data_IF_351035106755
#
_entry.id   IF_351035106755
#
_cell.length_a   1.000
_cell.length_b   1.000
_cell.length_c   1.000
_cell.angle_alpha   90.00
_cell.angle_beta   90.00
_cell.angle_gamma   90.00
#
_symmetry.space_group_name_H-M   'P 1'
#
loop_
_entity.id
_entity.type
_entity.pdbx_description
1 polymer ?
#
# COMPACT_ATOMS: atom_id res chain seq x y z
N UNK A 1 -11.23 17.73 -54.54
CA UNK A 1 -12.18 16.87 -54.20
C UNK A 1 -11.45 15.58 -55.05
N UNK A 2 -10.86 14.56 -54.01
CA UNK A 2 -10.79 14.28 -53.18
C UNK A 2 -10.00 13.43 -51.91
N UNK A 3 -9.95 13.54 -51.00
CA UNK A 3 -9.88 12.26 -49.83
C UNK A 3 -8.41 11.56 -49.89
N UNK A 4 -7.24 12.28 -49.36
CA UNK A 4 -6.40 11.33 -48.83
C UNK A 4 -6.73 10.51 -47.44
N UNK A 5 -6.92 9.30 -47.97
CA UNK A 5 -6.83 8.12 -46.46
C UNK A 5 -6.59 8.35 -44.94
N UNK A 6 -7.41 9.17 -44.24
CA UNK A 6 -6.50 9.24 -43.39
C UNK A 6 -6.38 7.76 -42.18
N UNK A 7 -5.05 6.93 -41.97
CA UNK A 7 -4.84 5.82 -41.41
C UNK A 7 -5.34 6.05 -40.33
N UNK A 8 -6.27 5.48 -39.87
CA UNK A 8 -6.73 5.06 -38.22
C UNK A 8 -5.47 4.27 -37.76
N UNK A 9 -4.68 4.37 -37.05
CA UNK A 9 -3.16 3.99 -36.60
C UNK A 9 -3.90 3.18 -35.66
N UNK A 10 -4.09 1.54 -35.97
CA UNK A 10 -5.20 0.68 -35.16
C UNK A 10 -3.70 0.44 -33.96
N UNK A 11 -4.26 0.75 -32.46
CA UNK A 11 -3.42 0.92 -31.06
C UNK A 11 -3.25 -1.04 -31.35
N UNK A 12 -1.53 -0.93 -31.31
CA UNK A 12 -0.97 -2.72 -31.05
C UNK A 12 -1.81 -3.27 -29.97
N UNK A 13 -2.20 -4.38 -30.44
CA UNK A 13 -3.36 -5.59 -29.31
C UNK A 13 -2.74 -5.30 -27.77
N UNK A 14 -1.32 -5.08 -27.84
CA UNK A 14 -0.31 -4.97 -27.12
C UNK A 14 -0.68 -3.87 -25.67
N UNK A 15 -1.39 -2.91 -26.49
CA UNK A 15 -1.63 -1.72 -25.48
C UNK A 15 -2.75 -1.25 -25.51
N UNK A 16 -3.94 -2.10 -26.03
CA UNK A 16 -4.99 -1.70 -25.94
C UNK A 16 -5.79 -2.50 -24.33
N UNK A 17 -6.07 -1.16 -23.67
CA UNK A 17 -6.87 -1.15 -22.19
C UNK A 17 -5.74 -0.90 -21.43
N UNK A 18 -4.93 -0.60 -21.64
CA UNK A 18 -3.21 0.31 -20.68
C UNK A 18 -3.65 1.27 -19.94
N UNK A 19 -5.21 2.29 -20.36
CA UNK A 19 -5.50 3.20 -19.46
C UNK A 19 -6.66 2.46 -18.47
N UNK A 20 -7.53 1.34 -18.90
CA UNK A 20 -8.33 1.02 -17.57
C UNK A 20 -7.26 0.47 -17.12
N UNK A 21 -6.39 -0.53 -17.57
CA UNK A 21 -5.36 -1.21 -16.45
C UNK A 21 -5.04 -0.56 -15.64
N UNK A 22 -4.59 0.98 -15.64
CA UNK A 22 -3.94 2.03 -14.98
C UNK A 22 -4.97 2.29 -13.46
N UNK A 23 -6.13 2.75 -14.21
CA UNK A 23 -7.00 3.18 -13.57
C UNK A 23 -7.44 1.84 -12.37
N UNK A 24 -7.92 0.65 -12.35
CA UNK A 24 -7.57 -0.26 -12.27
C UNK A 24 -6.73 -0.34 -11.03
N UNK A 25 -5.64 -0.42 -11.53
CA UNK A 25 -4.57 -0.71 -10.47
C UNK A 25 -4.76 0.53 -9.54
N UNK A 26 -5.14 1.55 -9.93
CA UNK A 26 -5.48 2.77 -8.85
C UNK A 26 -6.03 2.17 -7.99
N UNK A 27 -7.88 2.00 -8.24
CA UNK A 27 -8.31 2.10 -7.33
C UNK A 27 -8.02 0.54 -6.51
N UNK A 28 -7.74 -1.01 -7.07
CA UNK A 28 -6.81 -1.59 -6.29
C UNK A 28 -6.06 -1.31 -5.02
N UNK A 29 -4.99 -0.58 -5.68
CA UNK A 29 -4.16 -0.22 -4.56
C UNK A 29 -4.59 1.16 -3.27
N UNK A 30 -5.87 1.99 -3.69
CA UNK A 30 -6.48 2.26 -3.11
C UNK A 30 -7.85 1.51 -2.06
N UNK A 31 -7.85 0.30 -2.50
CA UNK A 31 -8.65 -1.08 -1.66
C UNK A 31 -7.77 -1.44 -0.61
N UNK A 32 -6.36 -1.44 -0.79
CA UNK A 32 -5.54 -2.36 -0.15
C UNK A 32 -5.28 -1.55 1.41
N UNK A 33 -5.18 -0.20 1.33
CA UNK A 33 -5.24 0.47 2.49
C UNK A 33 -6.13 1.67 3.05
N UNK A 34 -7.59 1.56 2.66
CA UNK A 34 -8.56 2.39 2.65
C UNK A 34 -9.26 1.58 3.60
N UNK A 35 -9.19 0.34 4.05
CA UNK A 35 -9.79 -0.07 5.64
C UNK A 35 -9.10 0.28 6.57
N UNK A 36 -7.73 0.07 6.51
CA UNK A 36 -6.68 0.07 7.31
C UNK A 36 -6.63 2.06 8.12
N UNK A 37 -6.59 2.91 7.01
CA UNK A 37 -6.43 4.42 7.02
C UNK A 37 -7.55 5.15 7.55
N UNK A 38 -8.82 4.45 7.54
CA UNK A 38 -9.87 4.56 7.79
C UNK A 38 -9.67 4.60 9.10
N UNK A 39 -9.60 3.28 9.70
CA UNK A 39 -9.70 2.77 11.44
C UNK A 39 -8.32 3.67 12.15
N UNK A 40 -7.36 4.00 11.21
CA UNK A 40 -6.52 5.12 11.78
C UNK A 40 -6.91 6.88 12.00
N UNK A 41 -7.42 6.81 10.93
CA UNK A 41 -8.19 8.76 10.97
C UNK A 41 -9.21 8.86 12.19
N UNK A 42 -10.19 7.54 12.39
CA UNK A 42 -10.78 8.05 13.39
C UNK A 42 -10.45 7.67 14.33
N UNK A 43 -9.19 7.51 15.28
CA UNK A 43 -8.42 6.90 16.27
C UNK A 43 -8.97 7.86 17.78
N UNK A 44 -9.19 9.25 17.41
CA UNK A 44 -10.16 9.70 18.54
C UNK A 44 -11.53 9.21 18.92
N UNK A 45 -12.10 8.71 18.08
CA UNK A 45 -13.62 7.65 18.13
C UNK A 45 -13.00 6.89 19.70
N UNK A 46 -11.92 6.48 19.07
CA UNK A 46 -11.40 4.95 20.09
C UNK A 46 -11.05 5.49 20.90
N UNK A 47 -10.17 6.38 21.24
CA UNK A 47 -9.63 7.19 22.39
C UNK A 47 -10.89 7.49 23.68
N UNK A 48 -12.22 8.13 23.03
CA UNK A 48 -13.48 8.11 23.68
C UNK A 48 -13.62 7.18 24.25
N UNK A 49 -14.03 5.88 23.63
CA UNK A 49 -14.52 4.57 23.68
C UNK A 49 -13.73 4.02 24.59
N UNK A 50 -12.22 3.59 24.35
CA UNK A 50 -11.24 3.01 25.28
C UNK A 50 -10.51 3.88 25.84
N UNK A 51 -10.91 4.77 27.02
CA UNK A 51 -9.65 5.81 27.59
C UNK A 51 -8.54 5.11 27.96
N UNK A 52 -8.56 4.31 28.67
CA UNK A 52 -7.61 3.64 29.33
C UNK A 52 -6.65 2.98 28.38
N UNK A 53 -6.31 2.60 27.22
CA UNK A 53 -5.80 2.21 26.32
C UNK A 53 -5.02 3.47 25.62
N UNK A 54 -4.38 2.85 24.26
CA UNK A 54 -3.84 3.26 23.32
C UNK A 54 -4.16 3.09 22.29
N UNK A 55 -5.33 2.80 21.88
CA UNK A 55 -5.79 2.69 20.51
C UNK A 55 -4.87 2.61 19.23
N UNK A 56 -4.43 4.24 18.86
CA UNK A 56 -3.62 4.76 17.58
C UNK A 56 -2.30 3.47 17.57
N UNK A 57 -2.06 3.08 18.65
CA UNK A 57 -0.35 2.54 18.64
C UNK A 57 -0.35 1.11 19.17
N UNK A 58 -1.63 0.71 20.02
CA UNK A 58 -1.61 -0.90 20.51
C UNK A 58 -2.54 -1.34 18.71
N UNK A 59 -3.10 -0.88 17.78
CA UNK A 59 -3.68 -1.34 16.71
C UNK A 59 -2.83 -1.76 16.00
N UNK A 60 -2.07 -0.25 15.73
CA UNK A 60 -0.90 -0.92 14.83
C UNK A 60 -0.25 -1.87 14.96
N UNK A 61 0.14 -2.27 16.50
CA UNK A 61 0.72 -3.50 16.84
C UNK A 61 0.37 -4.78 17.03
N UNK A 62 -1.06 -4.79 16.82
CA UNK A 62 -1.82 -5.80 16.24
C UNK A 62 -1.80 -6.79 15.04
N UNK A 63 -1.75 -5.34 14.04
CA UNK A 63 -1.77 -5.11 12.47
C UNK A 63 -0.29 -5.78 11.61
N UNK A 64 0.73 -5.13 12.36
CA UNK A 64 1.96 -5.40 11.64
C UNK A 64 2.30 -6.71 12.00
N UNK A 65 2.55 -7.76 12.92
CA UNK A 65 2.59 -8.69 13.07
C UNK A 65 2.18 -9.89 12.27
N UNK A 66 0.78 -9.58 12.34
CA UNK A 66 0.40 -10.62 11.12
C UNK A 66 0.71 -10.06 9.55
N UNK A 67 0.68 -9.15 9.79
CA UNK A 67 0.61 -8.43 8.29
C UNK A 67 2.37 -9.02 7.45
N UNK A 68 3.45 -8.54 8.58
CA UNK A 68 4.68 -9.62 8.34
C UNK A 68 4.62 -10.78 8.65
N UNK A 69 4.04 -11.64 9.48
CA UNK A 69 4.44 -13.49 8.99
C UNK A 69 3.33 -13.60 8.02
N UNK A 70 2.48 -13.16 8.35
CA UNK A 70 1.96 -13.79 6.55
C UNK A 70 2.40 -13.10 5.11
N UNK A 71 3.37 -12.29 5.28
CA UNK A 71 3.66 -11.77 3.60
C UNK A 71 5.07 -12.75 3.74
N UNK A 72 5.77 -12.70 4.66
CA UNK A 72 7.20 -13.81 5.19
C UNK A 72 6.56 -15.18 4.50
N UNK A 73 5.12 -15.48 4.68
CA UNK A 73 5.18 -17.50 4.53
C UNK A 73 4.86 -17.20 3.03
N UNK A 74 3.91 -16.09 2.59
CA UNK A 74 3.75 -15.95 1.23
C UNK A 74 4.46 -16.05 0.21
N UNK A 75 5.53 -14.50 0.62
CA UNK A 75 7.10 -14.89 0.11
C UNK A 75 7.84 -15.93 -0.50
N UNK A 76 7.73 -16.78 0.70
CA UNK A 76 8.70 -18.21 0.94
C UNK A 76 7.46 -19.18 -0.42
N UNK A 77 6.32 -19.24 -0.28
CA UNK A 77 5.64 -20.26 -1.28
C UNK A 77 4.95 -19.58 -2.25
N UNK A 78 5.85 -18.18 -2.66
CA UNK A 78 5.01 -17.34 -3.85
C UNK A 78 4.82 -18.30 -5.03
N UNK A 79 5.65 -19.26 -5.34
CA UNK A 79 5.96 -19.93 -6.62
C UNK A 79 5.19 -21.20 -6.60
N UNK A 80 4.37 -21.47 -5.39
CA UNK A 80 3.30 -22.72 -5.53
C UNK A 80 1.90 -22.12 -5.25
N UNK A 81 1.50 -20.94 -5.23
CA UNK A 81 -0.15 -20.26 -4.58
C UNK A 81 -0.04 -19.28 -5.79
N UNK A 82 -1.00 -19.24 -6.31
CA UNK A 82 -1.96 -18.09 -7.29
C UNK A 82 -2.20 -17.56 -7.12
N UNK A 83 -1.35 -16.64 -7.56
CA UNK A 83 -1.58 -14.59 -7.28
C UNK A 83 -3.37 -14.55 -6.86
N UNK A 84 -3.80 -15.12 -8.17
CA UNK A 84 -5.69 -14.69 -8.32
C UNK A 84 -6.36 -15.00 -6.68
N UNK A 85 -6.14 -16.24 -6.21
CA UNK A 85 -6.58 -16.61 -4.67
C UNK A 85 -6.27 -15.97 -3.91
N UNK A 86 -4.81 -15.70 -3.50
CA UNK A 86 -4.33 -14.44 -2.58
C UNK A 86 -5.42 -13.38 -2.81
N UNK A 87 -5.04 -11.79 -4.21
CA UNK A 87 -5.95 -10.88 -3.89
C UNK A 87 -7.08 -11.28 -3.27
N UNK A 88 -8.05 -11.89 -4.28
CA UNK A 88 -9.57 -12.28 -4.05
C UNK A 88 -10.18 -12.68 -2.41
N UNK A 89 -8.72 -13.56 -2.23
CA UNK A 89 -9.32 -13.89 -1.02
C UNK A 89 -8.86 -12.31 0.08
N UNK A 90 -7.71 -12.26 -0.01
CA UNK A 90 -7.61 -10.62 0.40
C UNK A 90 -8.71 -9.63 0.66
N UNK A 91 -8.72 -8.87 -0.27
CA UNK A 91 -9.99 -8.04 -0.49
C UNK A 91 -11.38 -8.46 0.08
N UNK A 92 -11.47 -9.86 -0.01
CA UNK A 92 -12.65 -10.32 1.13
C UNK A 92 -12.40 -10.29 2.47
N UNK A 93 -11.38 -10.63 2.62
CA UNK A 93 -11.09 -10.64 4.10
C UNK A 93 -11.08 -9.64 4.57
N UNK A 94 -10.79 -8.13 3.71
CA UNK A 94 -10.64 -6.56 4.48
C UNK A 94 -12.27 -6.27 4.12
N UNK A 95 -13.44 -6.88 2.98
CA UNK A 95 -14.27 -6.29 3.44
C UNK A 95 -15.41 -6.89 4.08
N UNK A 96 -15.13 -8.14 4.81
CA UNK A 96 -15.95 -8.98 5.47
C UNK A 96 -15.29 -8.13 6.72
N UNK A 97 -14.11 -7.78 7.53
CA UNK A 97 -13.56 -7.40 8.36
C UNK A 97 -14.01 -5.91 8.74
N UNK A 98 -13.84 -5.24 7.44
CA UNK A 98 -13.95 -3.66 7.74
C UNK A 98 -16.13 -3.51 8.28
N UNK A 99 -16.76 -4.57 7.06
CA UNK A 99 -18.18 -4.93 7.39
C UNK A 99 -18.46 -5.27 8.93
N UNK A 100 -17.25 -6.41 9.74
CA UNK A 100 -17.93 -6.51 10.96
C UNK A 100 -17.62 -5.54 12.40
N UNK A 101 -16.41 -4.37 11.83
CA UNK A 101 -16.91 -3.61 12.43
C UNK A 101 -17.89 -2.50 12.46
N UNK A 102 -18.32 -2.67 11.56
CA UNK A 102 -20.01 -1.64 11.38
C UNK A 102 -20.74 -2.50 12.18
N UNK A 103 -20.93 -3.60 12.35
CA UNK A 103 -21.65 -4.64 13.01
C UNK A 103 -20.94 -4.44 14.54
N UNK A 104 -20.09 -4.62 15.01
CA UNK A 104 -19.88 -4.61 16.60
C UNK A 104 -20.23 -3.25 16.88
N UNK A 105 -20.08 -2.19 16.16
CA UNK A 105 -20.88 -1.00 16.66
C UNK A 105 -22.19 -0.58 17.29
N UNK A 106 -23.01 -1.22 15.93
CA UNK A 106 -24.08 -1.12 16.12
C UNK A 106 -24.70 -2.25 17.28
N UNK A 107 -24.23 -3.19 17.10
CA UNK A 107 -24.15 -4.38 18.75
C UNK A 107 -24.13 -3.78 19.77
N UNK A 108 -22.80 -2.88 20.19
CA UNK A 108 -22.62 -2.92 21.34
C UNK A 108 -23.18 -1.65 21.43
N UNK A 109 -23.94 -0.82 20.50
CA UNK A 109 -24.11 1.06 20.55
C UNK A 109 -23.14 1.94 20.83
N UNK A 110 -21.48 1.33 20.27
CA UNK A 110 -21.08 2.21 20.64
C UNK A 110 -20.30 1.99 21.97
N UNK A 111 -20.51 1.45 22.55
CA UNK A 111 -19.90 0.88 24.41
C UNK A 111 -18.68 0.65 24.59
N UNK A 112 -17.72 0.84 24.83
CA UNK A 112 -16.59 0.25 25.31
C UNK A 112 -16.32 -1.07 25.64
N UNK A 113 -15.25 -1.18 26.47
CA UNK A 113 -14.82 -2.06 27.06
C UNK A 113 -13.72 -3.10 26.40
N UNK A 114 -13.21 -3.71 27.03
CA UNK A 114 -12.12 -5.21 27.10
C UNK A 114 -12.63 -5.95 25.93
N UNK A 115 -14.05 -6.44 26.04
CA UNK A 115 -14.41 -7.61 25.03
C UNK A 115 -14.37 -6.58 23.87
N UNK A 116 -14.99 -5.31 23.28
CA UNK A 116 -14.89 -4.84 22.31
C UNK A 116 -13.84 -4.40 21.69
N UNK A 117 -13.19 -4.17 22.61
CA UNK A 117 -11.63 -4.12 22.10
C UNK A 117 -10.87 -5.17 21.39
N UNK A 118 -11.03 -6.25 22.10
CA UNK A 118 -10.45 -7.83 21.68
C UNK A 118 -10.94 -7.99 20.52
N UNK A 119 -12.58 -7.41 20.53
CA UNK A 119 -13.08 -8.12 18.89
C UNK A 119 -12.31 -7.06 18.04
N UNK A 120 -12.25 -5.59 18.12
CA UNK A 120 -11.43 -4.59 17.36
C UNK A 120 -10.18 -5.19 16.70
N UNK A 121 -9.26 -5.66 17.86
CA UNK A 121 -8.35 -6.29 17.30
C UNK A 121 -8.17 -7.50 17.01
N UNK A 122 -9.23 -8.30 16.68
CA UNK A 122 -9.54 -9.48 15.96
C UNK A 122 -9.16 -8.89 14.69
N UNK A 123 -10.32 -8.08 13.93
CA UNK A 123 -10.62 -7.64 12.74
C UNK A 123 -9.37 -7.50 12.57
N UNK A 124 -8.89 -6.16 12.83
CA UNK A 124 -7.48 -5.65 12.96
C UNK A 124 -6.11 -6.64 12.66
N UNK A 125 -5.88 -7.62 13.44
CA UNK A 125 -4.86 -9.08 12.79
C UNK A 125 -5.83 -9.18 11.61
N UNK A 126 -6.44 -9.43 11.15
CA UNK A 126 -7.44 -10.14 10.10
C UNK A 126 -6.66 -9.35 8.67
N UNK A 127 -6.95 -7.48 9.06
CA UNK A 127 -6.72 -6.54 8.09
C UNK A 127 -5.12 -6.99 7.98
N UNK A 128 -4.14 -7.27 8.69
CA UNK A 128 -3.01 -7.48 8.59
C UNK A 128 -2.88 -8.53 7.75
N UNK A 129 -3.26 -9.85 8.06
CA UNK A 129 -3.50 -10.77 6.75
C UNK A 129 -3.93 -10.35 5.55
N UNK A 130 -4.79 -10.12 5.58
CA UNK A 130 -5.80 -9.53 3.91
C UNK A 130 -4.60 -8.81 3.50
N UNK A 131 -4.00 -7.44 3.82
CA UNK A 131 -2.84 -6.93 3.39
C UNK A 131 -1.40 -7.64 2.76
N UNK A 132 -1.20 -8.07 3.70
CA UNK A 132 -0.01 -9.37 2.84
C UNK A 132 -0.36 -9.96 1.77
N UNK A 133 -1.27 -10.63 1.50
CA UNK A 133 -2.25 -11.27 0.76
C UNK A 133 -2.24 -10.06 -0.70
N UNK A 134 -3.26 -9.15 -0.62
CA UNK A 134 -3.56 -8.32 -1.18
C UNK A 134 -1.88 -7.37 -2.19
N UNK A 135 -1.03 -7.18 -0.97
CA UNK A 135 0.12 -6.10 -1.35
C UNK A 135 1.17 -6.93 -1.74
N UNK A 136 1.16 -8.00 -1.49
CA UNK A 136 2.35 -9.17 -1.77
C UNK A 136 1.89 -9.53 -3.11
N UNK A 137 0.69 -10.02 -3.49
CA UNK A 137 0.15 -10.70 -4.60
C UNK A 137 0.18 -9.78 -5.35
N UNK A 138 -0.58 -8.42 -5.85
CA UNK A 138 -0.43 -7.39 -6.68
C UNK A 138 0.97 -6.96 -7.28
N UNK A 139 1.86 -6.67 -5.97
CA UNK A 139 3.02 -6.07 -6.71
C UNK A 139 3.52 -7.18 -7.19
N UNK A 140 3.51 -8.51 -6.66
CA UNK A 140 4.16 -9.48 -7.87
C UNK A 140 3.80 -9.75 -8.83
N UNK A 141 2.25 -9.21 -8.96
CA UNK A 141 2.05 -9.73 -10.06
C UNK A 141 2.13 -8.54 -11.38
N UNK A 142 2.26 -6.92 -10.86
CA UNK A 142 2.72 -5.94 -11.45
C UNK A 142 3.79 -6.09 -11.93
N UNK A 143 5.00 -6.48 -11.02
CA UNK A 143 6.43 -6.33 -11.47
C UNK A 143 7.39 -7.07 -12.60
N UNK A 144 5.76 -8.17 -13.09
CA UNK A 144 6.62 -8.53 -14.80
C UNK A 144 5.67 -7.69 -16.03
N UNK A 145 4.86 -6.75 -16.14
CA UNK A 145 4.05 -5.88 -16.24
C UNK A 145 4.68 -4.76 -16.80
N UNK A 146 3.59 -3.58 -17.22
CA UNK A 146 4.06 -2.37 -16.91
C UNK A 146 4.67 -1.53 -15.89
N UNK A 147 5.64 -0.20 -15.26
CA UNK A 147 5.77 -0.08 -14.26
C UNK A 147 5.10 1.37 -14.20
N UNK A 148 4.01 1.38 -15.42
CA UNK A 148 2.98 2.66 -14.74
C UNK A 148 1.74 1.41 -13.90
N UNK A 149 1.60 0.26 -13.96
CA UNK A 149 0.96 -0.37 -13.11
C UNK A 149 1.12 -0.52 -11.60
N UNK A 150 2.52 -0.47 -11.65
CA UNK A 150 2.61 -1.15 -10.01
C UNK A 150 2.40 0.55 -9.52
N UNK A 151 3.37 0.93 -10.38
CA UNK A 151 3.02 2.90 -9.75
C UNK A 151 1.93 3.45 -9.70
N UNK A 152 0.65 3.04 -10.51
CA UNK A 152 -0.69 3.49 -10.32
C UNK A 152 -1.08 2.54 -9.10
N UNK A 153 -0.72 1.57 -9.00
CA UNK A 153 -1.38 1.11 -7.46
C UNK A 153 -0.66 1.38 -6.21
N UNK A 154 0.48 1.73 -6.30
CA UNK A 154 0.92 2.48 -4.88
C UNK A 154 0.52 4.18 -5.20
N UNK A 155 0.44 4.92 -5.92
CA UNK A 155 -0.81 6.20 -6.15
C UNK A 155 -2.28 5.81 -5.19
N UNK A 156 -2.59 4.57 -6.01
CA UNK A 156 -3.83 4.50 -5.37
C UNK A 156 -3.74 4.00 -3.67
N UNK A 157 -2.15 2.92 -3.02
CA UNK A 157 -2.31 3.28 -1.50
C UNK A 157 -2.02 4.84 -1.19
N UNK A 158 -1.36 5.53 -1.77
CA UNK A 158 -1.27 7.11 -0.85
C UNK A 158 -2.98 7.81 -0.85
N UNK A 159 -3.47 7.55 -2.19
CA UNK A 159 -4.75 7.68 -2.54
C UNK A 159 -5.66 7.94 -1.30
N UNK A 160 -5.54 6.43 -0.89
CA UNK A 160 -6.45 6.36 0.73
C UNK A 160 -6.44 6.89 1.63
N UNK A 161 -5.28 7.25 2.06
CA UNK A 161 -4.48 8.10 2.97
C UNK A 161 -5.08 9.39 2.66
N UNK A 162 -5.44 10.25 1.95
CA UNK A 162 -5.16 11.89 1.15
C UNK A 162 -7.47 11.64 1.17
N UNK A 163 -7.49 10.63 0.97
CA UNK A 163 -9.28 10.34 1.09
C UNK A 163 -9.52 10.35 2.56
N UNK A 164 -9.04 9.60 2.71
CA UNK A 164 -9.53 9.65 4.58
C UNK A 164 -8.26 10.58 5.42
N UNK A 165 -7.90 11.31 5.44
CA UNK A 165 -7.68 12.91 5.76
C UNK A 165 -9.06 13.15 5.66
N UNK A 166 -9.06 13.89 4.05
CA UNK A 166 -10.23 14.55 3.34
C UNK A 166 -11.50 14.94 4.53
N UNK A 167 -11.69 13.37 4.14
CA UNK A 167 -12.87 12.77 5.05
C UNK A 167 -12.94 13.41 6.49
N UNK A 168 -11.51 13.15 6.88
CA UNK A 168 -11.69 13.45 8.12
C UNK A 168 -11.91 15.20 8.69
N UNK A 169 -11.03 15.72 8.02
CA UNK A 169 -11.16 17.34 8.18
C UNK A 169 -12.50 17.99 7.67
N UNK A 170 -13.52 16.93 6.95
CA UNK A 170 -14.61 17.27 6.78
C UNK A 170 -15.73 17.16 7.90
N UNK A 171 -15.61 15.48 8.58
CA UNK A 171 -16.19 15.31 8.78
C UNK A 171 -15.84 15.62 10.49
N UNK A 172 -14.81 16.49 10.81
CA UNK A 172 -14.56 17.20 11.82
C UNK A 172 -15.05 18.50 11.97
N UNK A 173 -14.83 19.39 10.76
CA UNK A 173 -15.76 20.33 10.55
C UNK A 173 -17.55 20.58 10.52
N UNK A 174 -18.04 19.74 10.06
CA UNK A 174 -19.10 19.46 9.87
C UNK A 174 -19.76 18.95 11.62
N UNK A 175 -19.50 18.20 12.35
CA UNK A 175 -19.80 17.09 13.12
C UNK A 175 -19.31 17.35 14.83
N UNK A 176 -18.25 17.98 14.83
CA UNK A 176 -17.56 18.96 16.08
C UNK A 176 -18.77 19.56 16.98
N UNK A 177 -19.88 20.01 16.50
CA UNK A 177 -20.42 20.16 17.58
C UNK A 177 -22.05 19.86 17.51
N UNK A 178 -22.03 18.26 16.58
CA UNK A 178 -23.00 17.59 16.71
C UNK A 178 -23.14 16.45 18.15
N UNK A 179 -24.56 16.12 19.01
CA UNK A 179 -24.55 14.59 19.42
C UNK A 179 -24.08 13.64 19.09
N UNK A 180 -22.95 13.07 19.42
CA UNK A 180 -22.72 11.65 18.64
C UNK A 180 -21.96 11.94 17.13
N UNK A 181 -21.82 13.13 17.03
CA UNK A 181 -20.69 12.97 15.53
C UNK A 181 -20.02 12.14 15.16
N UNK A 182 -19.16 11.89 15.89
CA UNK A 182 -17.96 11.42 16.08
C UNK A 182 -17.98 9.75 15.78
N UNK A 183 -18.98 9.23 16.56
CA UNK A 183 -20.00 7.91 15.96
C UNK A 183 -20.49 8.15 15.00
N UNK A 184 -21.20 9.21 14.40
CA UNK A 184 -21.89 9.09 12.97
C UNK A 184 -20.78 9.05 11.85
N UNK A 185 -19.51 10.09 11.97
CA UNK A 185 -18.52 9.93 10.99
C UNK A 185 -17.66 8.78 10.83
N UNK A 186 -17.20 7.88 11.63
CA UNK A 186 -16.79 6.34 11.96
C UNK A 186 -17.75 5.15 11.26
N UNK A 187 -19.42 5.88 11.44
CA UNK A 187 -20.21 4.90 10.69
C UNK A 187 -20.13 4.91 9.13
N UNK A 188 -19.86 6.53 8.90
CA UNK A 188 -19.96 6.89 7.81
C UNK A 188 -18.48 5.98 7.18
N UNK A 189 -17.34 6.78 7.49
CA UNK A 189 -15.82 5.91 7.17
C UNK A 189 -15.97 4.34 6.79
N UNK A 190 -16.79 4.05 7.71
CA UNK A 190 -16.51 2.14 7.53
C UNK A 190 -17.48 1.83 6.18
N UNK A 191 -18.95 2.64 6.01
CA UNK A 191 -19.26 2.19 5.26
C UNK A 191 -19.02 2.45 3.76
N UNK A 192 -17.53 3.72 3.64
CA UNK A 192 -17.23 4.15 2.42
C UNK A 192 -16.18 3.17 2.19
N UNK A 193 -15.17 2.83 3.17
CA UNK A 193 -14.17 1.72 3.27
C UNK A 193 -14.67 0.24 2.63
N UNK A 194 -15.87 -0.42 3.00
CA UNK A 194 -16.70 -1.33 2.61
C UNK A 194 -16.88 -1.29 1.23
N UNK A 195 -17.38 -0.33 1.20
CA UNK A 195 -17.76 0.01 -0.61
C UNK A 195 -16.49 -0.16 -1.53
N UNK A 196 -15.68 0.10 -1.33
CA UNK A 196 -14.93 0.24 -1.78
C UNK A 196 -13.76 -1.11 -2.06
N UNK A 197 -13.56 -1.93 -0.80
CA UNK A 197 -13.23 -3.18 -0.99
C UNK A 197 -13.89 -4.00 -1.13
N UNK A 198 -15.53 -3.63 -2.01
CA UNK A 198 -16.36 -4.45 -2.47
C UNK A 198 -15.98 -4.16 -3.80
N UNK A 199 -16.11 -3.17 -4.19
CA UNK A 199 -15.75 -2.71 -5.50
C UNK A 199 -13.89 -3.67 -6.02
N UNK A 200 -13.31 -3.62 -5.09
CA UNK A 200 -12.36 -4.18 -5.83
C UNK A 200 -12.10 -5.64 -5.73
N UNK A 201 -13.23 -6.25 -4.90
CA UNK A 201 -13.34 -7.60 -5.34
C UNK A 201 -13.95 -7.68 -6.57
N UNK A 202 -14.99 -6.91 -7.20
CA UNK A 202 -15.81 -6.74 -8.83
C UNK A 202 -14.57 -6.59 -10.03
N UNK A 203 -13.46 -5.55 -9.05
CA UNK A 203 -12.71 -4.85 -10.20
C UNK A 203 -11.32 -5.81 -10.69
N UNK A 204 -11.10 -6.95 -9.55
CA UNK A 204 -9.91 -7.65 -9.81
C UNK A 204 -10.56 -9.04 -10.52
N UNK A 205 -11.77 -9.35 -9.85
CA UNK A 205 -12.54 -10.87 -9.95
C UNK A 205 -12.93 -10.59 -11.80
N UNK A 206 -13.85 -9.70 -12.14
CA UNK A 206 -14.36 -9.50 -13.29
C UNK A 206 -13.59 -8.22 -14.31
N UNK A 207 -13.07 -7.59 -14.17
CA UNK A 207 -12.46 -6.78 -14.83
C UNK A 207 -11.25 -6.65 -14.97
N UNK A 208 -9.96 -6.53 -14.15
CA UNK A 208 -8.48 -6.44 -14.63
C UNK A 208 -8.09 -7.91 -14.99
N UNK A 209 -8.94 -9.19 -14.96
CA UNK A 209 -8.23 -10.70 -15.52
C UNK A 209 -8.49 -10.55 -16.98
N UNK A 210 -9.44 -9.79 -17.47
CA UNK A 210 -10.25 -9.63 -18.77
C UNK A 210 -9.60 -8.73 -19.61
N UNK A 211 -8.80 -7.91 -19.06
CA UNK A 211 -7.62 -6.35 -20.03
C UNK A 211 -7.37 -6.89 -20.81
N UNK A 212 -7.01 -7.00 -22.15
CA UNK A 212 -6.19 -7.51 -23.03
C UNK A 212 -4.59 -7.53 -22.69
N UNK A 213 -3.80 -6.27 -22.68
CA UNK A 213 -2.28 -5.58 -22.01
C UNK A 213 -2.11 -6.82 -20.88
N UNK A 214 -3.45 -7.12 -20.17
CA UNK A 214 -2.97 -7.98 -18.72
C UNK A 214 -3.05 -9.65 -18.68
N UNK A 215 -4.26 -9.90 -20.05
CA UNK A 215 -3.95 -11.22 -20.26
C UNK A 215 -2.82 -11.54 -21.19
N UNK A 216 -2.07 -10.27 -21.91
CA UNK A 216 -0.75 -10.43 -22.63
C UNK A 216 0.58 -10.79 -21.45
N UNK A 217 0.25 -9.97 -20.76
CA UNK A 217 1.25 -9.69 -19.49
C UNK A 217 1.47 -11.31 -18.90
N UNK A 218 0.55 -11.39 -18.89
CA UNK A 218 -0.01 -13.28 -18.22
C UNK A 218 0.62 -14.71 -18.98
N UNK A 219 0.35 -14.13 -20.17
CA UNK A 219 0.52 -15.18 -20.99
C UNK A 219 2.17 -14.82 -20.69
N UNK A 220 3.10 -14.18 -21.64
CA UNK A 220 4.10 -14.09 -21.10
C UNK A 220 4.46 -14.72 -20.35
N UNK A 221 3.85 -14.13 -18.90
CA UNK A 221 4.91 -14.86 -17.81
C UNK A 221 4.42 -16.57 -18.12
N UNK A 222 3.24 -16.66 -18.23
CA UNK A 222 3.36 -18.36 -18.67
C UNK A 222 4.33 -19.41 -18.87
N UNK A 223 4.47 -18.32 -20.23
CA UNK A 223 5.64 -19.04 -21.39
C UNK A 223 6.90 -18.86 -21.22
N UNK A 224 6.98 -18.22 -19.93
CA UNK A 224 8.39 -18.18 -19.12
C UNK A 224 8.44 -18.96 -18.26
N UNK A 225 7.53 -20.00 -17.98
CA UNK A 225 7.27 -20.57 -16.75
C UNK A 225 6.49 -20.34 -15.41
N UNK A 226 5.53 -19.30 -15.46
CA UNK A 226 5.26 -18.75 -14.15
C UNK A 226 3.71 -19.38 -13.81
N UNK A 227 3.68 -20.07 -12.51
CA UNK A 227 2.28 -20.83 -12.35
C UNK A 227 1.91 -19.97 -11.64
N UNK A 228 2.16 -19.04 -11.31
CA UNK A 228 1.21 -18.11 -10.35
C UNK A 228 0.10 -17.24 -11.15
N UNK A 229 0.00 -17.34 -12.46
CA UNK A 229 -0.99 -17.16 -13.67
C UNK A 229 -2.11 -18.05 -14.05
N UNK A 230 -1.92 -19.42 -13.55
CA UNK A 230 -2.78 -20.15 -14.11
C UNK A 230 -4.37 -20.00 -14.05
N UNK A 231 -4.64 -19.88 -12.65
CA UNK A 231 -6.26 -19.16 -12.21
C UNK A 231 -6.94 -18.29 -13.27
N UNK A 232 -5.82 -16.86 -13.33
CA UNK A 232 -6.17 -16.34 -14.01
C UNK A 232 -6.79 -16.23 -15.45
N UNK A 233 -5.27 -17.36 -15.86
CA UNK A 233 -5.72 -17.34 -17.20
C UNK A 233 -6.60 -17.85 -18.21
N UNK A 234 -6.67 -18.82 -17.05
CA UNK A 234 -8.27 -19.75 -17.28
C UNK A 234 -9.68 -19.11 -16.63
N UNK A 235 -9.62 -17.93 -15.87
CA UNK A 235 -10.83 -16.80 -15.25
C UNK A 235 -10.94 -15.84 -16.46
N UNK A 236 -9.93 -15.78 -17.58
CA UNK A 236 -9.67 -14.95 -18.63
C UNK A 236 -10.18 -15.60 -20.12
N UNK A 237 -10.68 -17.12 -19.89
CA UNK A 237 -11.33 -18.10 -20.85
C UNK A 237 -9.84 -18.37 -22.18
N UNK A 238 -8.72 -18.32 -21.32
CA UNK A 238 -7.48 -18.74 -21.68
C UNK A 238 -7.02 -20.40 -21.06
N UNK A 239 -7.39 -21.68 -22.20
CA UNK A 239 -7.38 -22.91 -21.95
C UNK A 239 -5.38 -23.03 -21.59
N UNK A 240 -5.69 -24.26 -21.33
CA UNK A 240 -4.07 -24.72 -21.16
C UNK A 240 -3.62 -25.05 -22.59
N UNK A 241 -4.20 -25.57 -23.20
CA UNK A 241 -4.19 -25.96 -24.70
C UNK A 241 -3.37 -25.62 -26.03
N UNK A 242 -3.73 -23.87 -25.42
CA UNK A 242 -2.57 -23.07 -26.61
C UNK A 242 -1.22 -22.53 -25.65
N UNK A 243 -1.32 -22.50 -24.15
CA UNK A 243 -0.24 -22.85 -23.40
C UNK A 243 0.72 -23.43 -23.31
N UNK A 244 0.43 -24.72 -23.69
CA UNK A 244 1.10 -25.96 -23.97
C UNK A 244 1.80 -25.99 -25.62
N UNK A 245 0.62 -25.68 -26.35
CA UNK A 245 1.47 -25.01 -27.36
C UNK A 245 2.53 -24.11 -28.27
N UNK A 246 2.24 -23.06 -26.97
CA UNK A 246 3.42 -21.65 -26.75
C UNK A 246 4.45 -22.26 -25.81
N UNK A 247 4.38 -23.18 -25.03
CA UNK A 247 5.35 -24.08 -24.39
C UNK A 247 6.33 -25.14 -24.83
N UNK A 248 5.75 -25.66 -26.25
CA UNK A 248 6.59 -26.57 -27.08
C UNK A 248 7.28 -25.64 -28.11
N UNK A 249 6.76 -24.50 -28.65
CA UNK A 249 7.34 -23.25 -29.61
C UNK A 249 8.31 -23.06 -29.53
N UNK A 250 8.61 -22.78 -27.77
CA UNK A 250 9.72 -22.22 -26.99
C UNK A 250 11.33 -23.20 -27.13
N UNK A 251 10.38 -24.63 -26.63
CA UNK A 251 11.53 -25.15 -26.32
C UNK A 251 12.62 -25.32 -27.56
N UNK A 252 12.46 -24.42 -28.71
CA UNK A 252 13.30 -24.89 -29.67
C UNK A 252 14.68 -24.05 -29.25
N UNK A 253 14.41 -22.82 -29.13
CA UNK A 253 15.62 -21.49 -28.86
C UNK A 253 16.03 -21.20 -27.31
N UNK A 254 15.31 -21.63 -26.40
CA UNK A 254 15.87 -20.93 -25.53
C UNK A 254 16.47 -22.40 -24.35
N UNK A 255 18.20 -22.44 -24.17
CA UNK A 255 18.87 -22.76 -23.57
C UNK A 255 18.09 -22.82 -21.91
N UNK A 256 17.89 -23.05 -21.01
CA UNK A 256 17.13 -23.78 -19.99
C UNK A 256 17.85 -22.35 -19.28
N UNK A 257 17.92 -21.60 -19.32
CA UNK A 257 18.10 -20.43 -18.19
C UNK A 257 17.56 -20.69 -16.99
N UNK A 258 18.13 -21.53 -15.97
CA UNK A 258 17.59 -22.22 -14.59
C UNK A 258 17.05 -20.71 -14.19
N UNK A 259 15.93 -20.67 -13.50
CA UNK A 259 15.14 -19.66 -12.66
C UNK A 259 15.85 -19.01 -11.60
N UNK A 260 15.87 -18.05 -11.24
CA UNK A 260 17.42 -17.56 -9.49
C UNK A 260 16.38 -18.20 -8.35
N UNK A 261 17.01 -18.35 -7.54
CA UNK A 261 16.50 -18.61 -6.04
C UNK A 261 16.32 -17.29 -5.76
N UNK A 262 15.34 -17.17 -4.64
CA UNK A 262 15.01 -15.92 -3.91
C UNK A 262 15.85 -15.87 -3.16
N UNK A 263 16.64 -16.36 -2.76
CA UNK A 263 18.23 -15.90 -1.97
C UNK A 263 18.99 -15.17 -3.02
N UNK A 264 19.14 -15.70 -4.35
CA UNK A 264 19.83 -15.12 -5.26
C UNK A 264 19.50 -13.83 -6.13
N UNK A 265 18.43 -13.72 -5.94
CA UNK A 265 17.52 -12.63 -6.18
C UNK A 265 17.30 -11.80 -4.92
N UNK A 266 17.37 -11.96 -3.82
CA UNK A 266 17.03 -10.95 -2.64
C UNK A 266 18.78 -10.74 -2.93
N UNK A 267 20.04 -11.00 -2.93
CA UNK A 267 21.27 -10.57 -2.95
C UNK A 267 21.83 -9.52 -4.37
N UNK A 268 21.10 -10.07 -5.01
CA UNK A 268 20.92 -9.02 -6.09
C UNK A 268 20.71 -7.68 -6.16
N UNK A 269 19.42 -7.54 -5.50
CA UNK A 269 18.53 -6.85 -5.58
C UNK A 269 18.15 -6.45 -3.68
N UNK A 270 19.87 -6.48 -3.05
CA UNK A 270 19.47 -6.27 -1.57
C UNK A 270 19.50 -4.94 -1.32
N UNK A 271 20.32 -3.88 -2.22
CA UNK A 271 20.04 -2.17 -2.26
C UNK A 271 18.89 -1.82 -2.37
N UNK A 272 17.97 -2.24 -3.11
CA UNK A 272 16.05 -1.90 -3.24
C UNK A 272 15.81 -2.52 -1.97
N UNK A 273 16.01 -3.52 -1.81
CA UNK A 273 15.25 -4.19 -0.30
C UNK A 273 15.42 -3.12 0.76
N UNK A 274 17.09 -2.73 0.97
CA UNK A 274 17.41 -1.95 1.59
C UNK A 274 16.65 -0.53 1.60
N UNK A 275 16.67 -0.32 0.63
CA UNK A 275 15.98 1.29 0.32
C UNK A 275 14.75 1.67 0.56
N UNK A 276 13.70 -0.09 0.83
CA UNK A 276 12.13 0.14 1.26
C UNK A 276 12.38 0.18 2.52
N UNK A 277 13.44 -0.79 3.13
CA UNK A 277 13.25 -1.35 4.43
C UNK A 277 13.76 0.55 5.30
N UNK A 278 14.40 1.34 4.57
CA UNK A 278 14.73 2.49 5.87
C UNK A 278 13.65 3.16 5.01
N UNK A 279 13.31 3.27 3.75
CA UNK A 279 11.84 4.22 3.68
C UNK A 279 11.12 4.10 5.19
N UNK A 280 10.62 3.20 5.03
CA UNK A 280 9.33 2.98 6.08
C UNK A 280 9.76 2.73 7.10
N UNK A 281 10.87 1.93 7.79
CA UNK A 281 11.56 2.01 9.11
C UNK A 281 11.71 4.02 9.33
N UNK A 282 12.11 4.83 8.91
CA UNK A 282 11.92 5.57 9.38
C UNK A 282 11.10 6.43 9.08
N UNK A 283 10.07 6.29 8.11
CA UNK A 283 8.75 7.22 8.12
C UNK A 283 7.91 6.98 8.89
N UNK A 284 7.94 5.33 9.58
CA UNK A 284 6.90 4.60 10.80
C UNK A 284 7.49 5.12 11.74
N UNK A 285 8.63 5.50 11.99
CA UNK A 285 9.38 6.06 13.58
C UNK A 285 8.51 7.26 14.28
N UNK A 286 8.17 8.09 13.12
CA UNK A 286 7.83 9.61 13.08
C UNK A 286 6.83 9.54 13.09
N UNK A 287 6.23 9.09 11.72
CA UNK A 287 4.41 9.34 11.58
C UNK A 287 4.03 7.96 11.92
N UNK A 288 2.68 8.00 12.39
CA UNK A 288 1.67 9.12 13.05
C UNK A 288 2.11 9.66 14.22
N UNK A 289 2.64 8.16 14.76
CA UNK A 289 2.15 8.99 16.74
C UNK A 289 3.47 9.93 17.53
N UNK A 290 4.44 10.11 17.17
CA UNK A 290 5.16 11.49 17.31
C UNK A 290 4.65 12.81 17.30
N UNK A 291 3.85 12.97 15.89
CA UNK A 291 3.12 13.92 15.29
C UNK A 291 1.55 14.01 15.90
N UNK A 292 1.28 13.09 16.40
CA UNK A 292 0.26 13.12 17.43
C UNK A 292 -0.06 13.95 18.77
N UNK A 293 1.35 13.04 19.64
CA UNK A 293 1.67 13.15 20.86
C UNK A 293 2.60 13.89 21.30
N UNK A 294 3.81 14.20 20.27
CA UNK A 294 5.16 14.32 21.46
C UNK A 294 5.28 15.77 20.58
N UNK A 295 4.89 16.89 20.02
CA UNK A 295 4.55 18.15 19.76
C UNK A 295 4.29 19.19 20.16
N UNK A 296 3.50 19.15 21.52
CA UNK A 296 3.31 20.29 22.53
C UNK A 296 2.23 20.45 22.20
N UNK A 297 1.94 22.31 22.84
CA UNK A 297 0.63 23.33 22.46
C UNK A 297 1.37 24.00 20.91
N UNK A 298 0.21 24.00 20.38
CA UNK A 298 -0.15 24.49 18.88
C UNK A 298 -1.15 25.40 18.99
N UNK A 299 -1.18 26.74 18.03
CA UNK A 299 -2.25 27.39 17.48
C UNK A 299 -3.46 26.83 17.04
N UNK A 300 -3.54 25.71 16.39
CA UNK A 300 -4.04 25.18 16.01
C UNK A 300 -4.93 24.33 16.95
N UNK A 301 -4.76 23.89 18.12
CA UNK A 301 -5.02 23.14 19.35
C UNK A 301 -5.48 21.87 18.29
N UNK A 302 -6.54 21.11 18.73
CA UNK A 302 -7.07 20.01 18.36
C UNK A 302 -7.09 19.51 16.55
N UNK A 303 -6.83 20.64 15.94
CA UNK A 303 -6.90 20.26 14.67
C UNK A 303 -4.79 20.25 13.77
N UNK A 304 -4.65 20.38 14.94
CA UNK A 304 -3.12 20.48 14.61
C UNK A 304 -2.76 19.14 13.94
N UNK A 305 -2.84 18.05 14.81
CA UNK A 305 -2.11 16.49 14.54
C UNK A 305 -3.41 16.19 13.14
N UNK A 306 -4.24 16.24 12.94
CA UNK A 306 -5.14 16.22 11.95
C UNK A 306 -4.67 16.88 10.69
N UNK A 307 -4.40 18.41 10.61
CA UNK A 307 -3.32 18.86 9.66
C UNK A 307 -2.26 18.22 9.15
N UNK A 308 -1.38 17.79 10.48
CA UNK A 308 -0.15 17.28 10.01
C UNK A 308 -0.62 16.00 8.92
N UNK A 309 -0.78 15.14 9.65
CA UNK A 309 -1.31 14.15 9.04
C UNK A 309 -2.12 13.99 7.27
N UNK A 310 -2.47 14.96 7.46
CA UNK A 310 -3.60 15.42 5.84
C UNK A 310 -2.29 16.02 4.86
N UNK A 311 -0.75 16.71 5.82
CA UNK A 311 -0.51 17.34 5.01
C UNK A 311 0.65 15.83 4.33
N UNK A 312 1.18 14.94 5.42
CA UNK A 312 1.81 13.92 4.90
C UNK A 312 1.15 12.98 3.70
N UNK A 313 -0.01 12.85 4.61
CA UNK A 313 -0.98 11.70 2.91
C UNK A 313 -0.91 12.50 1.59
N UNK A 314 -1.09 14.28 1.82
CA UNK A 314 -1.20 14.71 0.35
C UNK A 314 0.17 14.65 -0.29
N UNK A 315 1.20 14.75 0.24
CA UNK A 315 2.35 14.84 -0.35
C UNK A 315 2.67 13.84 -0.19
N UNK A 316 2.93 12.31 0.13
CA UNK A 316 2.75 11.10 0.02
C UNK A 316 2.33 10.70 -1.60
N UNK A 317 0.64 11.32 -1.73
CA UNK A 317 0.57 11.11 -2.78
C UNK A 317 1.12 11.68 -4.18
N UNK A 318 1.40 13.23 -4.20
CA UNK A 318 1.94 14.31 -4.89
C UNK A 318 3.19 13.52 -5.15
N UNK A 319 4.30 13.04 -4.23
CA UNK A 319 5.18 11.95 -4.42
C UNK A 319 5.21 10.72 -4.82
N UNK A 320 4.59 10.26 -5.10
CA UNK A 320 3.98 8.62 -5.96
C UNK A 320 3.60 9.09 -7.47
N UNK A 321 3.67 10.42 -7.95
CA UNK A 321 3.11 11.03 -9.17
C UNK A 321 4.72 11.87 -9.59
N UNK A 322 5.47 12.06 -8.47
CA UNK A 322 6.84 12.87 -9.32
C UNK A 322 7.92 12.37 -10.12
N UNK A 323 7.68 10.40 -10.29
CA UNK A 323 8.60 9.86 -10.96
C UNK A 323 7.92 9.53 -12.35
N UNK A 324 6.57 10.31 -12.82
CA UNK A 324 5.87 10.14 -13.98
C UNK A 324 7.02 11.50 -14.69
N UNK A 325 7.50 12.74 -13.92
CA UNK A 325 8.28 14.10 -14.71
C UNK A 325 9.81 13.22 -14.76
N UNK A 326 10.37 13.00 -16.10
CA UNK A 326 11.39 12.10 -15.71
C UNK A 326 12.66 12.45 -15.63
N UNK A 327 13.11 13.90 -15.23
CA UNK A 327 14.16 14.23 -15.04
C UNK A 327 14.32 14.46 -13.07
N UNK A 328 13.00 14.02 -12.43
CA UNK A 328 13.12 13.99 -11.10
C UNK A 328 12.85 12.31 -10.92
N UNK A 329 12.95 11.19 -11.70
CA UNK A 329 13.16 10.23 -11.23
C UNK A 329 14.64 9.63 -11.51
N UNK A 330 14.65 9.35 -10.42
CA UNK A 330 16.53 8.40 -9.57
C UNK A 330 16.28 7.05 -10.15
N UNK A 331 16.70 6.09 -10.99
CA UNK A 331 17.04 5.50 -11.29
C UNK A 331 18.59 4.94 -11.12
N UNK A 332 18.95 5.51 -10.80
CA UNK A 332 20.41 4.91 -10.26
C UNK A 332 20.55 4.62 -8.59
N UNK A 333 20.98 3.21 -8.80
CA UNK A 333 20.90 2.36 -7.52
C UNK A 333 21.67 3.32 -6.21
N UNK A 334 23.10 3.61 -6.85
CA UNK A 334 23.73 4.86 -5.77
C UNK A 334 22.54 5.80 -5.37
N UNK A 335 22.27 6.54 -6.39
CA UNK A 335 21.56 7.67 -6.26
C UNK A 335 20.32 7.44 -5.21
N UNK A 336 19.76 6.05 -5.55
CA UNK A 336 18.44 5.99 -4.52
C UNK A 336 18.40 5.58 -2.86
N UNK A 337 20.10 5.19 -3.01
CA UNK A 337 20.56 4.54 -1.37
C UNK A 337 21.22 6.17 -1.27
N UNK A 338 21.66 7.26 -1.20
CA UNK A 338 22.48 7.92 -1.01
C UNK A 338 20.94 8.61 -0.55
N UNK A 339 19.93 8.96 -1.29
CA UNK A 339 18.76 9.57 -1.25
C UNK A 339 18.19 9.16 0.04
N UNK A 340 17.79 7.66 -0.22
CA UNK A 340 17.27 7.01 1.32
C UNK A 340 18.28 7.57 2.77
N UNK A 341 19.21 7.09 3.15
CA UNK A 341 19.93 7.51 3.91
C UNK A 341 19.92 8.98 4.02
N UNK A 342 19.93 9.69 2.94
CA UNK A 342 19.72 11.36 3.68
C UNK A 342 18.54 11.54 4.45
N UNK A 343 17.29 10.82 4.47
CA UNK A 343 16.12 10.82 4.77
C UNK A 343 16.67 10.86 6.49
N UNK A 344 17.75 10.09 7.00
CA UNK A 344 17.86 9.89 8.64
C UNK A 344 18.16 11.32 9.01
N UNK A 345 18.53 12.27 8.41
CA UNK A 345 18.39 13.75 8.91
C UNK A 345 17.39 13.96 8.85
N UNK A 346 15.95 13.51 8.93
CA UNK A 346 14.97 14.16 9.59
C UNK A 346 14.30 13.91 10.77
N UNK A 347 15.26 12.84 11.77
CA UNK A 347 14.96 12.57 13.08
C UNK A 347 15.34 13.73 13.62
N UNK A 348 17.19 14.09 13.40
CA UNK A 348 17.29 15.96 14.51
C UNK A 348 16.04 16.79 13.72
N UNK A 349 15.59 16.88 12.81
CA UNK A 349 15.27 17.74 12.07
C UNK A 349 14.00 18.05 13.06
N UNK A 350 13.37 16.87 13.10
CA UNK A 350 12.04 16.82 13.63
C UNK A 350 12.06 17.07 15.45
N UNK A 351 13.17 16.49 15.78
CA UNK A 351 13.49 16.36 17.66
C UNK A 351 13.31 18.39 17.42
N UNK A 352 14.43 18.99 16.34
CA UNK A 352 14.63 20.02 17.29
C UNK A 352 13.50 21.37 16.70
N UNK A 353 12.85 20.89 15.85
CA UNK A 353 11.63 21.70 15.66
C UNK A 353 10.03 21.52 16.49
N UNK A 354 10.18 20.29 17.18
CA UNK A 354 9.47 20.21 17.91
C UNK A 354 9.73 20.72 19.11
N UNK A 355 10.64 21.38 19.78
CA UNK A 355 11.51 21.97 20.53
C UNK A 355 11.22 23.13 20.57
N UNK A 356 11.54 23.96 19.47
CA UNK A 356 12.21 25.25 19.03
C UNK A 356 11.66 25.80 18.00
N UNK A 357 10.85 25.21 16.97
CA UNK A 357 10.04 25.49 15.48
C UNK A 357 8.92 25.58 15.94
N UNK A 358 8.04 26.56 15.14
CA UNK A 358 6.68 26.45 15.06
C UNK A 358 5.76 25.46 13.98
N UNK A 359 4.52 25.68 14.14
CA UNK A 359 3.59 24.64 13.36
C UNK A 359 3.85 24.43 12.27
N UNK A 360 4.47 25.82 11.40
CA UNK A 360 4.60 26.27 10.43
C UNK A 360 5.76 24.96 9.66
N UNK A 361 6.94 25.47 10.36
CA UNK A 361 7.99 24.71 10.35
C UNK A 361 7.76 22.86 10.43
N UNK A 362 6.79 22.63 11.45
CA UNK A 362 6.84 21.15 11.62
C UNK A 362 5.69 20.90 10.53
N UNK A 363 4.79 21.66 9.55
CA UNK A 363 3.84 21.83 8.42
C UNK A 363 4.88 20.74 7.43
N UNK A 364 5.77 22.01 7.50
CA UNK A 364 6.76 21.64 5.76
C UNK A 364 7.83 20.42 6.41
N UNK A 365 8.46 20.02 7.05
CA UNK A 365 9.16 18.93 7.60
C UNK A 365 8.00 17.82 7.22
N UNK A 366 7.10 17.72 7.83
CA UNK A 366 6.13 16.37 7.46
C UNK A 366 5.43 16.82 6.02
N UNK A 367 5.28 17.52 5.41
CA UNK A 367 5.31 17.44 3.30
C UNK A 367 6.67 16.76 3.41
N UNK A 368 8.06 17.29 3.38
CA UNK A 368 8.69 16.89 2.61
C UNK A 368 8.89 15.45 3.39
N UNK A 369 8.65 14.96 4.30
CA UNK A 369 8.91 13.14 4.62
C UNK A 369 7.85 12.60 4.08
N UNK A 370 6.62 13.14 3.51
CA UNK A 370 5.79 12.80 2.76
C UNK A 370 6.08 12.38 1.00
N UNK A 371 6.69 13.69 0.51
CA UNK A 371 6.94 14.02 -0.59
C UNK A 371 8.04 12.82 -0.78
N UNK A 372 9.28 12.44 0.10
CA UNK A 372 10.60 11.79 -0.26
C UNK A 372 9.79 10.14 0.17
N UNK A 373 8.81 9.78 1.05
CA UNK A 373 8.83 8.79 1.03
C UNK A 373 7.97 8.01 -0.43
N UNK A 374 7.03 9.25 -0.38
CA UNK A 374 5.94 8.80 -1.81
C UNK A 374 7.03 8.51 -3.26
N UNK A 375 7.66 9.33 -3.36
CA UNK A 375 8.79 9.48 -4.14
C UNK A 375 10.01 8.53 -4.68
N UNK A 376 10.79 8.18 -3.40
CA UNK A 376 11.87 6.96 -3.21
C UNK A 376 11.05 5.57 -3.56
N UNK A 377 10.00 5.49 -2.97
CA UNK A 377 9.44 4.00 -2.92
C UNK A 377 8.81 3.76 -4.49
N UNK A 378 8.59 4.72 -5.10
CA UNK A 378 8.03 4.18 -6.62
C UNK A 378 9.26 4.08 -7.84
N UNK A 379 10.39 4.80 -7.09
CA UNK A 379 11.53 4.80 -8.07
C UNK A 379 12.06 3.41 -7.51
N UNK A 380 12.12 2.57 -6.52
CA UNK A 380 12.96 1.53 -5.87
C UNK A 380 12.21 0.77 -6.93
N UNK A 381 10.43 0.70 -6.80
CA UNK A 381 9.78 -0.59 -6.82
C UNK A 381 9.28 -0.54 -8.54
N UNK A 382 9.62 0.50 -9.65
CA UNK A 382 9.60 0.57 -10.93
C UNK A 382 10.86 0.12 -11.22
N UNK A 383 12.21 0.03 -10.87
CA UNK A 383 13.71 -0.16 -10.84
C UNK A 383 13.62 -1.46 -11.07
N UNK A 384 13.39 -1.92 -9.79
CA UNK A 384 14.09 -2.93 -9.45
C UNK A 384 14.19 -4.24 -9.81
N UNK A 385 12.66 -4.61 -10.59
CA UNK A 385 12.31 -5.85 -11.83
C UNK A 385 12.95 -6.08 -12.85
N UNK A 386 13.29 -4.71 -13.18
CA UNK A 386 13.76 -4.75 -14.64
C UNK A 386 14.86 -5.96 -14.98
N UNK A 387 14.84 -6.59 -15.89
CA UNK A 387 16.01 -7.11 -16.17
C UNK A 387 15.52 -8.67 -16.03
N UNK A 388 14.45 -9.33 -14.78
CA UNK A 388 14.53 -10.40 -15.12
C UNK A 388 13.74 -10.96 -15.57
N UNK A 389 13.14 -12.48 -15.56
CA UNK A 389 12.24 -13.36 -16.53
C UNK A 389 10.97 -12.70 -15.26
N UNK A 390 9.87 -13.19 -15.69
CA UNK A 390 8.62 -12.77 -15.42
C UNK A 390 8.24 -13.79 -13.66
N UNK A 391 8.60 -15.03 -13.61
CA UNK A 391 8.96 -15.43 -12.61
C UNK A 391 9.82 -14.53 -11.58
N UNK A 392 10.80 -14.67 -11.98
CA UNK A 392 11.55 -14.13 -10.87
C UNK A 392 11.40 -12.38 -10.41
N UNK A 393 10.68 -11.54 -11.48
CA UNK A 393 10.28 -10.07 -11.31
C UNK A 393 8.84 -10.24 -10.07
N UNK A 394 8.13 -11.55 -10.12
CA UNK A 394 7.02 -11.69 -9.14
C UNK A 394 7.67 -12.27 -8.06
N UNK A 395 8.74 -12.92 -7.94
CA UNK A 395 9.44 -13.46 -6.45
C UNK A 395 9.69 -12.17 -5.77
N UNK A 396 10.66 -11.26 -6.82
CA UNK A 396 11.30 -10.64 -6.47
C UNK A 396 10.27 -9.39 -5.78
N UNK A 397 9.17 -8.72 -6.39
CA UNK A 397 8.19 -7.74 -5.95
C UNK A 397 7.23 -8.52 -4.64
N UNK A 398 7.55 -9.93 -4.53
CA UNK A 398 6.78 -10.17 -3.04
C UNK A 398 8.25 -9.89 -1.87
N UNK A 399 9.36 -10.39 -2.28
CA UNK A 399 10.40 -9.90 -1.24
C UNK A 399 11.01 -8.27 -0.85
N UNK A 400 10.44 -7.38 -2.12
CA UNK A 400 10.18 -6.36 -1.86
C UNK A 400 9.53 -5.86 -0.49
N UNK A 401 8.03 -6.27 -0.75
CA UNK A 401 6.84 -5.74 -0.46
C UNK A 401 7.08 -6.36 1.47
N UNK A 402 8.49 -7.58 1.55
CA UNK A 402 8.51 -8.45 2.81
C UNK A 402 9.35 -7.24 3.13
N UNK A 403 9.99 -6.76 2.59
CA UNK A 403 11.36 -5.51 3.21
C UNK A 403 10.47 -3.94 3.85
N UNK A 404 9.34 -3.94 3.04
CA UNK A 404 8.86 -2.54 3.27
C UNK A 404 7.84 -3.16 4.36
N UNK A 405 7.30 -4.24 4.81
CA UNK A 405 6.26 -4.61 5.91
C UNK A 405 7.26 -4.59 6.66
N UNK A 406 8.53 -5.53 6.87
CA UNK A 406 9.19 -5.25 8.17
C UNK A 406 10.40 -3.64 8.19
N UNK A 407 10.16 -3.00 7.17
CA UNK A 407 10.71 -1.49 7.59
C UNK A 407 9.60 -0.79 8.44
N UNK A 408 8.10 -1.43 8.09
CA UNK A 408 7.03 -0.66 8.70
C UNK A 408 6.97 -1.47 10.14
N UNK A 409 7.15 -2.52 10.38
CA UNK A 409 6.91 -2.78 11.86
C UNK A 409 8.09 -2.68 12.79
N UNK A 410 9.33 -2.22 11.99
CA UNK A 410 10.23 -1.70 13.05
C UNK A 410 10.38 -0.33 13.49
N UNK A 411 10.00 0.14 12.15
CA UNK A 411 9.38 2.12 12.62
C UNK A 411 8.30 1.90 13.15
N UNK A 412 7.41 1.27 13.40
CA UNK A 412 6.46 1.28 14.37
C UNK A 412 6.79 1.24 16.11
N UNK A 413 7.36 -0.01 16.11
CA UNK A 413 8.33 -0.14 17.68
C UNK A 413 8.96 0.54 17.70
N UNK A 414 10.25 1.67 17.25
CA UNK A 414 10.67 2.73 17.19
C UNK A 414 10.19 4.14 17.51
N UNK A 415 8.42 4.19 17.19
CA UNK A 415 7.85 5.12 17.10
C UNK A 415 7.97 5.70 19.13
N UNK A 416 7.88 4.28 19.45
CA UNK A 416 7.59 4.51 21.42
C UNK A 416 8.58 4.98 21.39
N UNK A 417 10.07 5.08 21.26
CA UNK A 417 11.29 5.91 22.13
C UNK A 417 10.98 7.56 22.18
N UNK A 418 10.11 7.79 21.25
CA UNK A 418 9.86 9.30 21.04
C UNK A 418 9.11 9.86 22.54
N UNK A 419 8.63 8.90 22.90
CA UNK A 419 7.63 8.77 24.08
C UNK A 419 8.73 9.06 25.69
N UNK A 420 10.00 8.45 25.05
CA UNK A 420 10.93 8.35 26.41
C UNK A 420 11.70 9.65 26.89
N UNK A 421 11.64 10.04 28.09
CA UNK A 421 11.51 11.55 28.55
C UNK A 421 10.49 12.98 28.59
N UNK A 422 9.64 12.39 27.88
CA UNK A 422 8.37 12.89 28.60
C UNK A 422 7.79 12.38 29.43
N UNK A 423 8.16 13.01 30.36
CA UNK A 423 7.71 12.71 31.73
C UNK A 423 6.15 12.77 32.46
N UNK A 424 5.39 13.33 31.23
CA UNK A 424 4.34 14.20 31.87
C UNK A 424 3.09 13.18 30.66
N UNK A 425 2.62 12.55 31.27
CA UNK A 425 1.07 11.84 29.92
C UNK A 425 -0.21 12.20 31.58
#
# INVERSE_FOLDING_TARGET
MSNVDSSVVSTPTRLEGKFKAIVVCFFLGLGSLVSWNSMLTIGDYYYEIFPDYHPSRVLTLVYQPFALVSMMILAYNEAKIDTRKRNIFGYILFCLSTFALIVIDLATSGKGGIRNYIGICVFVAAFGVADAHVQGGMVGDLSFMCPAFIQSFFVGLAASGALTSGLRLVTKAAFDKTSHGLRKGVMLFLAISTFFEFLCIFLYAFVFAKLPIVKYYRRKAASEGSKTVSADLAAAGIQSADSETLLVSSQVDDVKQERLSNKQLLLQNIDYALDLYFIYFLTLSIFPGFLYENTGNHQLGSWYSVVLIAMYNVWDLVGRYTPLIAWTRIESRKGLLIATLSRFLFIPCFYFTAKYGDQGWMIMLVSFLGLTNGHLTVCALTAAPKGYKAPEQNALGNLLVLFLLAGIFSGVALDWLWIIGNGTF
#
